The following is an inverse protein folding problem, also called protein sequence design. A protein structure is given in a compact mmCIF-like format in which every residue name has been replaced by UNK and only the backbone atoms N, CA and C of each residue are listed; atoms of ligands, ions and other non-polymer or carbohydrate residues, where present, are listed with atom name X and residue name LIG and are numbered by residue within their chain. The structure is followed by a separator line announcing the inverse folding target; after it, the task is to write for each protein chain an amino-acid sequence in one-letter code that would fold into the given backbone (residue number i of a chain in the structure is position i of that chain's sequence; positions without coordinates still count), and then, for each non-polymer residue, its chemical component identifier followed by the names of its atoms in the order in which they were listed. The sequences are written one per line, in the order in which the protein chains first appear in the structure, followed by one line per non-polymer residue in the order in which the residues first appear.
data_IF_536636696197
#
_entry.id   IF_536636696197
#
_cell.length_a   1.000
_cell.length_b   1.000
_cell.length_c   1.000
_cell.angle_alpha   90.00
_cell.angle_beta   90.00
_cell.angle_gamma   90.00
#
_symmetry.space_group_name_H-M   'P 1'
#
loop_
_entity.id
_entity.type
_entity.pdbx_description
1 polymer ?
#
# COMPACT_ATOMS: atom_id res chain seq x y z
N UNK A 1 -3.19 -32.37 -15.01
CA UNK A 1 -2.81 -32.14 -13.19
C UNK A 1 -2.56 -30.66 -13.69
N UNK A 2 -3.31 -29.63 -13.36
CA UNK A 2 -3.47 -27.91 -13.26
C UNK A 2 -3.95 -27.53 -11.78
N UNK A 3 -4.38 -28.73 -11.01
CA UNK A 3 -5.02 -28.22 -9.81
C UNK A 3 -4.29 -28.24 -8.56
N UNK A 4 -2.62 -28.49 -8.31
CA UNK A 4 -1.96 -28.21 -7.21
C UNK A 4 -1.30 -27.18 -7.11
N UNK A 5 -0.43 -25.99 -8.04
CA UNK A 5 0.02 -25.13 -8.29
C UNK A 5 -0.96 -24.09 -8.15
N UNK A 6 -2.66 -23.82 -8.56
CA UNK A 6 -3.63 -23.05 -8.48
C UNK A 6 -4.38 -23.31 -6.94
N UNK A 7 -4.07 -23.90 -5.93
CA UNK A 7 -4.44 -24.36 -4.69
C UNK A 7 -3.36 -23.60 -3.77
N UNK A 8 -2.32 -23.50 -4.42
CA UNK A 8 -1.27 -23.12 -3.77
C UNK A 8 -1.16 -21.57 -3.42
N UNK A 9 -1.34 -20.68 -4.93
CA UNK A 9 -1.32 -19.82 -5.18
C UNK A 9 -2.77 -19.14 -4.35
N UNK A 10 -3.54 -19.94 -4.13
CA UNK A 10 -5.05 -18.99 -3.70
C UNK A 10 -4.64 -19.03 -2.35
N UNK A 11 -4.10 -20.45 -1.49
CA UNK A 11 -3.43 -20.63 0.35
C UNK A 11 -2.57 -19.21 0.24
N UNK A 12 -2.05 -18.61 -0.51
CA UNK A 12 -1.03 -17.37 -0.23
C UNK A 12 -1.90 -16.09 -0.57
N UNK A 13 -2.87 -15.89 -1.19
CA UNK A 13 -3.57 -15.40 -1.48
C UNK A 13 -4.35 -15.18 -0.15
N UNK A 14 -5.04 -16.42 0.28
CA UNK A 14 -5.57 -15.51 1.64
C UNK A 14 -5.01 -15.81 2.57
N UNK A 15 -3.71 -16.22 2.88
CA UNK A 15 -2.68 -15.77 4.07
C UNK A 15 -2.44 -14.65 3.84
N UNK A 16 -1.93 -14.07 2.99
CA UNK A 16 -1.87 -12.26 2.79
C UNK A 16 -2.72 -11.50 3.14
N UNK A 17 -3.88 -11.76 2.65
CA UNK A 17 -5.10 -11.08 2.64
C UNK A 17 -5.46 -10.65 4.33
N UNK A 18 -5.32 -11.96 5.38
CA UNK A 18 -5.49 -12.19 6.49
C UNK A 18 -4.35 -11.33 6.95
N UNK A 19 -3.09 -11.48 6.61
CA UNK A 19 -2.04 -10.79 7.37
C UNK A 19 -1.87 -9.09 7.42
N UNK A 20 -2.16 -9.11 6.02
CA UNK A 20 -2.55 -7.70 5.67
C UNK A 20 -4.22 -6.75 6.22
N UNK A 21 -4.97 -7.18 6.74
CA UNK A 21 -6.07 -7.35 7.01
C UNK A 21 -6.57 -6.36 7.89
N UNK A 22 -5.47 -6.08 8.70
CA UNK A 22 -5.41 -4.53 10.01
C UNK A 22 -5.32 -3.10 8.84
N UNK A 23 -4.33 -3.80 8.14
CA UNK A 23 -3.80 -2.05 7.52
C UNK A 23 -5.19 -2.18 6.33
N UNK A 24 -5.47 -2.75 5.97
CA UNK A 24 -6.51 -2.49 4.82
C UNK A 24 -7.98 -2.51 5.17
N UNK A 25 -7.89 -2.78 6.31
CA UNK A 25 -9.40 -1.85 7.49
C UNK A 25 -8.95 -0.54 7.54
N UNK A 26 -7.86 -0.26 8.45
CA UNK A 26 -7.76 1.33 8.53
C UNK A 26 -7.86 2.43 7.38
N UNK A 27 -6.81 1.57 5.80
CA UNK A 27 -7.25 2.24 4.52
C UNK A 27 -8.70 2.32 4.27
N UNK A 28 -9.62 1.54 4.37
CA UNK A 28 -10.85 1.59 3.95
C UNK A 28 -11.50 2.11 5.05
N UNK A 29 -11.79 2.40 5.86
CA UNK A 29 -11.89 3.19 7.03
C UNK A 29 -11.47 4.45 6.95
N UNK A 30 -10.44 4.73 6.67
CA UNK A 30 -9.94 6.12 6.17
C UNK A 30 -10.41 6.61 4.96
N UNK A 31 -10.98 5.88 3.86
CA UNK A 31 -11.39 6.71 2.89
C UNK A 31 -12.79 6.63 2.99
N UNK A 32 -13.56 5.66 3.92
CA UNK A 32 -14.97 6.15 4.20
C UNK A 32 -15.06 7.11 5.17
N UNK A 33 -14.19 7.90 5.90
CA UNK A 33 -14.40 8.74 6.71
C UNK A 33 -14.45 10.01 5.62
N UNK A 34 -13.85 9.66 4.82
CA UNK A 34 -13.53 10.99 4.07
C UNK A 34 -14.39 11.22 2.84
N UNK A 35 -15.12 9.96 2.15
CA UNK A 35 -16.39 10.04 1.56
C UNK A 35 -17.22 10.62 1.75
N UNK A 36 -17.80 11.84 1.10
CA UNK A 36 -19.03 12.46 1.74
C UNK A 36 -20.48 11.34 1.74
N UNK A 37 -21.10 12.10 2.57
CA UNK A 37 -22.61 11.04 1.95
C UNK A 37 -22.85 11.15 0.72
N UNK A 38 -22.44 12.00 0.52
CA UNK A 38 -23.75 12.83 -0.80
C UNK A 38 -22.84 12.03 -2.02
N UNK A 39 -22.45 11.13 -2.10
CA UNK A 39 -22.03 10.72 -3.25
C UNK A 39 -20.64 11.29 -3.96
N UNK A 40 -20.07 12.70 -3.76
CA UNK A 40 -19.04 13.03 -4.29
C UNK A 40 -17.88 12.51 -4.30
N UNK A 41 -16.69 12.98 -5.29
CA UNK A 41 -16.06 12.06 -4.99
C UNK A 41 -15.19 12.74 -3.68
N UNK A 42 -14.04 11.95 -3.06
CA UNK A 42 -13.18 12.82 -2.28
C UNK A 42 -12.28 13.94 -2.54
N UNK A 43 -12.14 15.02 -1.99
CA UNK A 43 -11.61 15.70 -2.12
C UNK A 43 -9.93 15.28 -2.05
N UNK A 44 -9.21 16.19 -3.00
CA UNK A 44 -7.96 15.26 -3.29
C UNK A 44 -7.14 15.62 -1.72
N UNK A 45 -7.04 16.63 -1.32
CA UNK A 45 -6.91 16.62 0.58
C UNK A 45 -7.24 15.02 0.98
N UNK A 46 -8.36 15.10 0.26
CA UNK A 46 -9.02 13.49 1.50
C UNK A 46 -7.99 12.28 1.28
N UNK A 47 -7.74 12.13 0.11
CA UNK A 47 -6.97 11.25 -1.06
C UNK A 47 -5.61 11.38 -0.28
N UNK A 48 -4.86 12.79 0.11
CA UNK A 48 -3.74 12.63 0.33
C UNK A 48 -3.64 12.29 2.04
N UNK A 49 -4.81 12.92 2.83
CA UNK A 49 -4.62 11.89 4.48
C UNK A 49 -5.15 10.34 4.42
N UNK A 50 -5.04 9.58 3.28
CA UNK A 50 -5.47 8.52 3.69
C UNK A 50 -3.75 7.92 2.94
N UNK A 51 -3.24 8.90 1.88
CA UNK A 51 -2.06 8.29 1.23
C UNK A 51 -0.75 7.19 2.32
N UNK A 52 -0.53 7.47 3.37
CA UNK A 52 -0.01 6.94 4.28
C UNK A 52 -0.43 5.26 4.44
N UNK A 53 -1.80 5.00 4.66
CA UNK A 53 -2.34 3.90 5.22
C UNK A 53 -2.34 3.01 3.64
N UNK A 54 -2.56 3.71 2.58
CA UNK A 54 -2.12 3.31 1.28
C UNK A 54 -0.63 2.47 1.15
N UNK A 55 0.01 3.00 1.80
CA UNK A 55 1.69 3.21 1.41
C UNK A 55 1.86 1.59 2.15
N UNK A 56 1.47 1.48 3.38
CA UNK A 56 1.40 0.72 4.31
C UNK A 56 0.99 -0.80 3.88
N UNK A 57 -0.50 -0.92 3.23
CA UNK A 57 -0.88 -1.78 2.71
C UNK A 57 -0.32 -2.59 1.47
N UNK A 58 0.13 -1.21 0.44
CA UNK A 58 1.08 -1.67 -0.55
C UNK A 58 2.71 -2.43 0.06
N UNK A 59 3.35 -2.39 0.99
CA UNK A 59 4.42 -2.58 1.55
C UNK A 59 4.24 -3.97 2.60
N UNK A 60 2.98 -3.80 2.82
CA UNK A 60 2.17 -5.38 3.48
C UNK A 60 2.21 -6.44 2.28
N UNK A 61 1.55 -6.45 0.95
CA UNK A 61 1.42 -7.12 0.24
C UNK A 61 2.98 -7.55 -0.38
N UNK A 62 3.61 -6.04 -0.53
CA UNK A 62 4.84 -6.71 -1.35
C UNK A 62 5.71 -7.25 -0.80
N UNK A 63 5.48 -7.40 0.53
CA UNK A 63 6.50 -7.81 1.47
C UNK A 63 6.39 -9.46 1.16
N UNK A 64 5.22 -9.88 0.86
CA UNK A 64 5.33 -11.12 0.42
C UNK A 64 5.09 -12.05 -0.74
N UNK A 65 4.94 -10.99 -1.75
CA UNK A 65 5.04 -10.71 -3.42
C UNK A 65 6.46 -10.27 -3.94
N UNK A 66 6.95 -9.30 -3.49
CA UNK A 66 7.85 -8.18 -4.12
C UNK A 66 8.41 -7.71 -3.38
N UNK A 67 9.30 -8.51 -2.32
CA UNK A 67 9.81 -9.07 -1.20
C UNK A 67 11.37 -7.49 -2.01
N UNK A 68 11.84 -7.46 -2.65
CA UNK A 68 13.00 -6.37 -3.39
C UNK A 68 12.51 -4.94 -3.15
N UNK A 69 11.65 -4.94 -3.44
CA UNK A 69 10.72 -3.27 -3.63
C UNK A 69 10.11 -3.08 -2.28
N UNK A 70 9.70 -4.29 -1.28
CA UNK A 70 9.46 -3.99 -0.19
C UNK A 70 10.47 -3.36 0.90
N UNK A 71 11.80 -4.27 0.70
CA UNK A 71 13.35 -4.01 0.86
C UNK A 71 13.60 -2.48 0.77
N UNK A 72 13.45 -2.15 -0.29
CA UNK A 72 13.59 -1.32 -1.15
C UNK A 72 12.61 0.41 -0.11
N UNK A 73 11.74 -0.19 -0.21
CA UNK A 73 11.04 1.24 0.64
C UNK A 73 11.29 1.26 1.68
N UNK A 74 11.45 -0.31 2.67
CA UNK A 74 12.01 -0.40 4.57
C UNK A 74 13.08 0.56 4.32
N UNK A 75 14.33 0.38 3.45
CA UNK A 75 15.24 1.49 3.85
C UNK A 75 15.11 3.00 3.38
N UNK A 76 14.25 3.28 2.64
CA UNK A 76 14.01 4.52 2.30
C UNK A 76 13.41 5.30 3.30
N UNK A 77 12.44 4.60 4.11
CA UNK A 77 11.36 4.77 5.15
C UNK A 77 12.37 5.45 6.11
N UNK A 78 13.14 3.98 6.54
CA UNK A 78 14.19 4.58 7.83
C UNK A 78 15.06 5.49 7.87
N UNK A 79 15.54 5.73 6.71
CA UNK A 79 16.54 6.46 6.49
C UNK A 79 15.65 8.45 6.75
N UNK A 80 14.45 8.37 5.93
CA UNK A 80 13.54 9.46 5.84
C UNK A 80 13.32 9.65 7.16
N UNK A 81 13.02 8.68 8.20
CA UNK A 81 12.65 8.75 9.65
C UNK A 81 13.34 9.10 10.55
N UNK A 82 14.49 8.75 10.56
CA UNK A 82 15.76 8.72 11.30
C UNK A 82 16.60 10.10 10.87
N UNK A 83 16.31 10.86 10.08
CA UNK A 83 16.18 12.34 9.63
C UNK A 83 15.38 13.27 9.73
N UNK A 84 14.11 12.70 10.59
CA UNK A 84 13.20 13.23 10.83
C UNK A 84 12.73 14.48 9.36
N UNK A 85 12.78 13.71 8.32
CA UNK A 85 12.65 14.27 6.44
C UNK A 85 11.44 13.28 6.05
N UNK A 86 10.48 12.98 7.08
CA UNK A 86 9.43 12.12 5.96
C UNK A 86 8.74 12.53 4.85
N UNK A 87 8.59 13.79 5.05
CA UNK A 87 8.41 15.15 4.26
C UNK A 87 9.53 15.67 3.21
N UNK A 88 10.09 15.39 1.66
CA UNK A 88 11.04 15.71 1.15
C UNK A 88 11.00 17.05 1.19
N UNK A 89 9.25 17.55 0.39
CA UNK A 89 9.06 18.88 0.15
C UNK A 89 7.53 19.18 1.26
N UNK A 90 8.28 19.98 2.49
CA UNK A 90 7.27 20.54 3.63
C UNK A 90 6.32 21.17 2.71
N UNK A 91 6.33 21.93 1.38
CA UNK A 91 5.60 22.77 0.58
C UNK A 91 4.33 22.23 -0.27
N UNK A 92 4.82 21.37 -0.36
CA UNK A 92 4.08 19.81 -1.23
C UNK A 92 3.47 18.95 -0.49
N UNK A 93 3.82 18.87 0.71
CA UNK A 93 3.85 17.69 1.38
C UNK A 93 4.16 16.18 0.96
N UNK A 94 5.43 16.27 -0.27
CA UNK A 94 5.60 15.58 -1.03
C UNK A 94 6.60 14.30 -0.08
N UNK A 95 5.57 13.51 0.18
CA UNK A 95 6.49 12.37 0.64
C UNK A 95 7.78 11.68 0.17
N UNK A 96 8.34 11.49 0.99
CA UNK A 96 9.94 10.64 1.14
C UNK A 96 9.37 9.54 0.49
N UNK A 97 10.44 8.90 -0.24
CA UNK A 97 10.09 7.61 -1.02
C UNK A 97 9.03 7.12 -2.02
N UNK A 98 8.06 7.72 -2.46
CA UNK A 98 6.75 7.97 -3.40
C UNK A 98 7.68 7.14 -4.72
N UNK A 99 8.77 7.09 -5.05
CA UNK A 99 9.46 6.40 -6.11
C UNK A 99 9.29 4.16 -5.59
N UNK A 100 9.68 4.76 -4.79
CA UNK A 100 9.97 3.09 -3.89
C UNK A 100 8.17 2.84 -4.06
N UNK A 101 7.39 3.28 -2.97
CA UNK A 101 5.55 3.20 -3.30
C UNK A 101 5.33 2.17 -4.29
N UNK A 102 5.89 3.65 -5.47
CA UNK A 102 5.63 3.38 -7.06
C UNK A 102 5.51 1.65 -7.99
N UNK A 103 7.25 1.17 -6.74
CA UNK A 103 7.71 0.40 -7.74
C UNK A 103 7.24 -0.75 -6.90
N UNK A 104 6.22 -0.60 -5.62
CA UNK A 104 6.11 -1.97 -5.07
C UNK A 104 4.34 -1.79 -5.93
N UNK A 105 4.09 -0.85 -5.98
CA UNK A 105 2.42 -1.24 -6.87
C UNK A 105 2.76 -1.57 -8.15
N UNK A 106 3.31 -1.44 -8.56
CA UNK A 106 3.60 -1.62 -9.94
C UNK A 106 4.03 -3.72 -10.21
N UNK A 107 5.10 -3.89 -8.71
CA UNK A 107 5.16 -5.48 -9.19
C UNK A 107 4.05 -5.58 -8.68
N UNK A 108 3.44 -5.60 -7.57
CA UNK A 108 1.63 -6.21 -7.29
C UNK A 108 0.90 -6.00 -8.39
N UNK A 109 0.59 -5.09 -9.16
CA UNK A 109 -0.14 -5.00 -10.52
C UNK A 109 0.47 -6.24 -11.61
N UNK A 110 1.79 -6.34 -11.70
CA UNK A 110 2.28 -7.31 -12.58
C UNK A 110 2.17 -8.98 -12.30
N UNK A 111 2.10 -8.95 -10.57
CA UNK A 111 1.56 -10.33 -10.41
C UNK A 111 0.12 -10.28 -10.12
N UNK A 112 -0.17 -9.55 -9.94
CA UNK A 112 -1.78 -9.59 -10.21
C UNK A 112 -2.70 -10.02 -8.92
N UNK A 113 -1.87 -8.97 -8.03
CA UNK A 113 -2.58 -9.55 -6.28
C UNK A 113 -2.37 -8.23 -5.74
N UNK A 114 -2.49 -6.81 -6.26
CA UNK A 114 -2.98 -5.69 -5.72
C UNK A 114 -4.26 -5.52 -5.15
N UNK A 115 -4.87 -5.26 -3.82
CA UNK A 115 -5.86 -5.39 -3.39
C UNK A 115 -6.73 -4.76 -4.42
N UNK A 116 -7.75 -4.82 -4.47
CA UNK A 116 -9.03 -4.36 -5.71
C UNK A 116 -9.32 -3.27 -4.33
N UNK A 117 -9.45 -2.99 -3.10
CA UNK A 117 -10.16 -1.83 -2.58
C UNK A 117 -9.09 -0.47 -2.60
N UNK A 118 -7.42 -0.24 -3.02
CA UNK A 118 -6.16 0.93 -3.36
C UNK A 118 -6.80 1.50 -4.48
#
# INVERSE_FOLDING_TARGET
MFGWFVKVDEEKRLRVRKRCRLDMSAFVNCRRAYSTPSGAPPTEEAAKACDTLRSQVLHCYSSQYCEEESKAYERCYYSAVSKGRYYDNMKTMERSCRDQVRRMERCLKRQRVLPEEL
#
